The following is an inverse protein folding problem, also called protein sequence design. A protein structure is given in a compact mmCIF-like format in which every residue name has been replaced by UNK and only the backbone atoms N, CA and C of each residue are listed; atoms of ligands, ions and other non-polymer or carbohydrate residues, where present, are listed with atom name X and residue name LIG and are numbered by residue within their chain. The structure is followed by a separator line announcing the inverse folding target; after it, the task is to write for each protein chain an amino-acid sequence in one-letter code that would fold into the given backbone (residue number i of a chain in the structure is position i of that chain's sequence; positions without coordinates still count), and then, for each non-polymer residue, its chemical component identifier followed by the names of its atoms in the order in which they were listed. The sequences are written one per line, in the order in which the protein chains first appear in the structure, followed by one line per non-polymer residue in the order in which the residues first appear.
data_IF_106848028924
#
_entry.id   IF_106848028924
#
_cell.length_a   1.000
_cell.length_b   1.000
_cell.length_c   1.000
_cell.angle_alpha   90.00
_cell.angle_beta   90.00
_cell.angle_gamma   90.00
#
_symmetry.space_group_name_H-M   'P 1'
#
loop_
_entity.id
_entity.type
_entity.pdbx_description
1 polymer ?
#
# COMPACT_ATOMS: atom_id res chain seq x y z
N UNK A 1 -4.32 23.49 -30.18
CA UNK A 1 -4.17 22.04 -31.29
C UNK A 1 -3.97 20.72 -30.43
N UNK A 2 -4.35 19.98 -30.94
CA UNK A 2 -4.37 18.14 -30.34
C UNK A 2 -4.00 17.60 -30.81
N UNK A 3 -2.60 16.95 -30.31
CA UNK A 3 -1.75 15.92 -31.06
C UNK A 3 -2.27 14.65 -31.12
N UNK A 4 -2.75 14.25 -31.99
CA UNK A 4 -2.85 12.45 -32.21
C UNK A 4 -1.99 11.60 -32.48
N UNK A 5 -2.24 10.21 -32.43
CA UNK A 5 -1.03 8.91 -32.66
C UNK A 5 -0.18 9.17 -34.01
N UNK A 6 -0.98 9.65 -34.96
CA UNK A 6 -0.25 10.05 -36.42
C UNK A 6 0.11 11.00 -36.63
N UNK A 7 0.23 12.11 -35.31
CA UNK A 7 1.11 13.36 -35.65
C UNK A 7 2.79 13.12 -34.81
N UNK A 8 3.39 13.49 -36.10
CA UNK A 8 5.21 13.82 -36.30
C UNK A 8 5.16 14.57 -35.05
N UNK A 9 5.21 14.80 -33.92
CA UNK A 9 5.83 16.23 -32.75
C UNK A 9 7.68 16.02 -32.62
N UNK A 10 7.80 17.18 -33.00
CA UNK A 10 9.62 17.79 -32.73
C UNK A 10 9.79 18.35 -31.58
N UNK A 11 10.50 18.28 -30.64
CA UNK A 11 10.94 19.26 -29.40
C UNK A 11 12.40 19.60 -29.61
N UNK A 12 12.99 21.07 -30.08
CA UNK A 12 14.35 21.40 -30.30
C UNK A 12 14.49 20.46 -31.60
N UNK A 13 13.85 20.56 -32.92
CA UNK A 13 14.45 19.63 -34.03
C UNK A 13 13.93 18.09 -33.58
N UNK A 14 14.57 17.41 -32.26
CA UNK A 14 14.27 16.15 -32.44
C UNK A 14 13.04 15.44 -32.42
N UNK A 15 12.59 14.30 -32.83
CA UNK A 15 11.41 13.70 -32.95
C UNK A 15 10.88 12.55 -31.35
N UNK A 16 9.58 13.21 -31.13
CA UNK A 16 9.45 12.44 -30.10
C UNK A 16 8.87 11.32 -30.43
N UNK A 17 9.13 10.26 -29.33
CA UNK A 17 8.09 9.12 -29.66
C UNK A 17 7.23 8.76 -28.59
N UNK A 18 6.08 8.99 -28.71
CA UNK A 18 5.30 8.64 -26.74
C UNK A 18 5.59 7.58 -25.96
N UNK A 19 5.67 7.48 -24.97
CA UNK A 19 6.47 7.20 -24.05
C UNK A 19 4.89 5.72 -24.15
N UNK A 20 5.48 4.77 -23.96
CA UNK A 20 4.69 3.09 -23.66
C UNK A 20 4.17 3.92 -21.85
N UNK A 21 2.55 3.20 -22.23
CA UNK A 21 1.93 3.21 -20.85
C UNK A 21 2.40 2.40 -20.02
N UNK A 22 2.65 2.45 -18.84
CA UNK A 22 3.54 1.51 -18.12
C UNK A 22 2.43 1.89 -16.72
N UNK A 23 2.25 0.58 -16.10
CA UNK A 23 1.80 0.44 -14.83
C UNK A 23 2.73 -0.25 -14.02
N UNK A 24 2.79 -0.28 -12.58
CA UNK A 24 3.52 -0.90 -11.90
C UNK A 24 3.13 -0.81 -10.57
N UNK A 25 2.71 -2.03 -10.06
CA UNK A 25 2.65 -2.13 -8.31
C UNK A 25 3.72 -2.43 -7.25
N UNK A 26 4.22 -1.37 -6.14
CA UNK A 26 5.04 -1.53 -5.71
C UNK A 26 4.59 -1.95 -4.16
N UNK A 27 5.17 -2.82 -3.79
CA UNK A 27 5.44 -3.26 -2.31
C UNK A 27 6.00 -2.16 -1.29
N UNK A 28 5.78 -1.05 -1.03
CA UNK A 28 6.34 0.13 -0.35
C UNK A 28 6.62 -0.36 0.96
N UNK A 29 7.89 -0.36 1.81
CA UNK A 29 8.43 -0.84 2.62
C UNK A 29 8.38 0.50 3.74
N UNK A 30 8.51 -0.07 4.97
CA UNK A 30 8.52 0.69 6.08
C UNK A 30 10.10 2.11 5.60
N UNK A 31 9.69 3.33 5.77
CA UNK A 31 11.19 4.14 5.73
C UNK A 31 11.34 4.69 4.64
N UNK A 32 10.51 5.17 3.77
CA UNK A 32 10.55 5.66 2.57
C UNK A 32 9.75 6.49 2.13
N UNK A 33 9.54 7.58 1.64
CA UNK A 33 8.39 8.73 1.00
C UNK A 33 7.72 8.54 -0.11
N UNK A 34 6.58 8.87 0.04
CA UNK A 34 6.37 9.12 -1.52
C UNK A 34 6.26 10.19 -1.98
N UNK A 35 7.84 11.14 -2.59
CA UNK A 35 8.47 11.97 -2.99
C UNK A 35 9.64 12.00 -3.91
N UNK A 36 9.14 12.84 -4.57
CA UNK A 36 10.66 13.01 -5.62
C UNK A 36 12.19 13.33 -5.16
N UNK A 37 11.87 13.96 -3.87
CA UNK A 37 13.37 14.24 -3.53
C UNK A 37 13.00 13.88 -1.58
N UNK A 38 14.03 13.23 -1.43
CA UNK A 38 14.82 12.54 -0.43
C UNK A 38 14.46 13.60 0.77
N UNK A 39 13.90 12.98 2.15
CA UNK A 39 13.73 14.26 3.26
C UNK A 39 14.73 13.57 4.46
N UNK A 40 15.80 14.32 4.56
CA UNK A 40 17.00 13.89 5.30
C UNK A 40 17.77 12.83 4.55
N UNK A 41 17.75 11.63 5.84
CA UNK A 41 18.48 10.71 5.25
C UNK A 41 17.32 9.49 4.83
N UNK A 42 16.23 10.10 5.04
CA UNK A 42 15.02 8.83 4.63
C UNK A 42 14.79 8.93 2.93
N UNK A 43 14.86 7.59 2.35
CA UNK A 43 14.44 7.52 0.51
C UNK A 43 13.35 7.62 0.55
N UNK A 44 13.70 7.30 -0.87
CA UNK A 44 12.38 8.25 -1.67
C UNK A 44 11.84 6.32 -2.19
N UNK A 45 10.24 6.41 -2.51
CA UNK A 45 10.08 5.16 -3.33
C UNK A 45 10.13 4.89 -4.83
N UNK A 46 11.23 5.99 -5.19
CA UNK A 46 11.91 5.94 -6.47
C UNK A 46 13.57 5.10 -6.34
N UNK A 47 13.68 5.13 -5.29
CA UNK A 47 15.27 4.67 -4.93
C UNK A 47 14.96 2.91 -4.89
N UNK A 48 13.60 2.41 -4.91
CA UNK A 48 13.21 1.06 -4.69
C UNK A 48 12.89 0.47 -6.38
N UNK A 49 12.94 1.52 -7.26
CA UNK A 49 12.76 1.17 -8.60
C UNK A 49 14.08 1.47 -9.74
N UNK A 50 14.13 0.38 -10.39
CA UNK A 50 15.33 0.75 -11.36
C UNK A 50 15.23 2.17 -12.23
N UNK A 51 16.05 2.55 -12.67
CA UNK A 51 16.58 4.03 -13.32
C UNK A 51 15.46 4.32 -14.76
N UNK A 52 15.00 2.85 -15.51
CA UNK A 52 14.14 2.88 -16.54
C UNK A 52 12.75 3.00 -15.70
N UNK A 53 12.28 3.34 -14.74
CA UNK A 53 10.45 3.28 -13.98
C UNK A 53 10.97 4.85 -13.44
N UNK A 54 11.86 5.34 -12.89
CA UNK A 54 11.74 6.20 -12.18
C UNK A 54 11.09 8.10 -12.30
N UNK A 55 10.70 7.79 -13.45
CA UNK A 55 9.79 8.88 -14.80
C UNK A 55 8.24 8.79 -13.85
N UNK A 56 7.90 7.47 -13.58
CA UNK A 56 6.63 6.81 -13.55
C UNK A 56 6.24 7.67 -12.08
N UNK A 57 4.83 8.02 -12.12
CA UNK A 57 4.17 9.27 -10.52
C UNK A 57 3.66 8.25 -9.83
N UNK A 58 3.61 8.26 -8.52
CA UNK A 58 2.90 7.27 -7.54
C UNK A 58 1.18 7.78 -7.62
N UNK A 59 0.60 7.12 -7.06
CA UNK A 59 -0.61 7.21 -7.62
C UNK A 59 -1.42 6.64 -5.90
N UNK A 60 -1.78 8.04 -5.14
CA UNK A 60 -1.57 8.40 -3.69
C UNK A 60 -0.78 8.47 -3.03
N UNK A 61 -0.84 8.00 -1.73
CA UNK A 61 0.31 8.13 -0.99
C UNK A 61 0.35 7.56 0.32
N UNK A 62 1.33 6.65 0.65
CA UNK A 62 1.79 6.38 1.81
C UNK A 62 2.92 7.02 2.37
N UNK A 63 2.03 7.23 4.26
CA UNK A 63 3.40 7.83 4.55
C UNK A 63 4.67 7.13 4.98
N UNK A 64 5.47 7.55 5.45
CA UNK A 64 7.44 6.62 5.48
C UNK A 64 6.92 5.48 6.22
N UNK A 65 6.19 6.39 7.78
CA UNK A 65 5.62 4.57 8.59
C UNK A 65 4.57 3.92 7.89
N UNK A 66 4.05 3.84 6.99
CA UNK A 66 2.99 3.28 6.31
C UNK A 66 3.77 2.07 5.02
N UNK A 67 3.54 0.92 5.02
CA UNK A 67 3.67 0.06 4.31
C UNK A 67 2.71 -0.46 3.23
N UNK A 68 3.32 -1.59 2.35
CA UNK A 68 2.07 -1.56 1.47
C UNK A 68 1.88 -1.38 -0.06
N UNK A 69 0.88 -1.36 -0.62
CA UNK A 69 0.75 -1.38 -2.15
C UNK A 69 0.90 0.06 -2.58
N UNK A 70 1.63 0.34 -3.44
CA UNK A 70 1.26 1.91 -4.37
C UNK A 70 1.48 1.67 -5.64
N UNK A 71 0.65 2.14 -6.76
CA UNK A 71 0.83 2.05 -8.00
C UNK A 71 1.20 3.15 -8.24
N UNK A 72 2.24 2.82 -9.58
CA UNK A 72 3.22 3.55 -10.29
C UNK A 72 3.00 3.82 -11.75
N UNK A 73 2.73 5.09 -12.02
CA UNK A 73 2.26 5.02 -13.53
C UNK A 73 2.85 6.42 -14.50
N UNK A 74 2.36 6.50 -15.51
CA UNK A 74 2.68 7.58 -16.36
C UNK A 74 1.44 7.77 -16.91
N UNK A 75 -0.06 7.00 -16.69
CA UNK A 75 -0.87 7.16 -17.50
C UNK A 75 -1.78 8.20 -16.45
N UNK A 76 -2.25 9.20 -16.41
CA UNK A 76 -2.41 10.63 -15.77
C UNK A 76 -3.90 10.41 -15.77
N UNK A 77 -4.91 9.93 -16.50
CA UNK A 77 -6.11 9.24 -15.92
C UNK A 77 -6.44 8.25 -15.22
N UNK A 78 -5.35 7.33 -15.24
CA UNK A 78 -5.54 6.36 -13.97
C UNK A 78 -5.23 6.84 -12.80
N UNK A 79 -4.08 8.10 -12.78
CA UNK A 79 -3.65 8.90 -11.51
C UNK A 79 -4.82 9.51 -10.89
N UNK A 80 -5.66 9.70 -12.07
CA UNK A 80 -6.73 10.88 -11.43
C UNK A 80 -8.06 9.91 -10.81
N UNK A 81 -8.47 8.67 -11.48
CA UNK A 81 -9.53 8.25 -11.30
C UNK A 81 -9.53 6.99 -10.01
N UNK A 82 -8.13 6.99 -9.57
CA UNK A 82 -7.38 6.22 -8.61
C UNK A 82 -6.87 7.20 -7.11
N UNK A 83 -7.19 8.35 -7.46
CA UNK A 83 -6.30 9.53 -6.05
C UNK A 83 -7.43 10.03 -5.84
N UNK A 84 -8.56 10.41 -6.69
CA UNK A 84 -9.44 11.19 -6.97
C UNK A 84 -10.79 10.56 -5.61
N UNK A 85 -11.08 11.27 -4.15
CA UNK A 85 -11.71 10.79 -3.63
C UNK A 85 -13.17 10.68 -4.25
N UNK A 86 -13.74 11.28 -5.85
CA UNK A 86 -14.77 10.80 -6.15
C UNK A 86 -14.71 9.56 -7.35
N UNK A 87 -14.07 9.25 -7.25
CA UNK A 87 -13.35 7.66 -7.82
C UNK A 87 -13.82 6.37 -6.93
N UNK A 88 -14.22 6.64 -5.69
CA UNK A 88 -14.83 5.77 -4.99
C UNK A 88 -13.72 4.30 -4.72
N UNK A 89 -12.65 4.40 -4.97
CA UNK A 89 -12.03 3.21 -5.01
C UNK A 89 -11.20 3.16 -3.46
N UNK A 90 -12.02 1.96 -3.55
CA UNK A 90 -11.60 1.20 -1.84
C UNK A 90 -10.01 1.20 -1.52
N UNK A 91 -9.85 1.19 -0.60
CA UNK A 91 -8.21 0.42 0.20
C UNK A 91 -8.40 -0.01 1.42
N UNK A 92 -7.59 -1.27 1.10
CA UNK A 92 -7.71 -1.82 2.58
C UNK A 92 -6.58 -1.65 3.30
N UNK A 93 -6.81 -1.64 4.57
CA UNK A 93 -5.37 -1.32 5.32
C UNK A 93 -5.60 -2.44 6.80
N UNK A 94 -4.72 -3.05 6.91
CA UNK A 94 -4.08 -3.94 8.39
C UNK A 94 -3.25 -3.11 9.01
N UNK A 95 -4.00 -2.95 10.13
CA UNK A 95 -3.71 -2.10 11.50
C UNK A 95 -3.22 -3.24 12.55
N UNK A 96 -1.86 -2.70 13.46
CA UNK A 96 -1.66 -3.43 14.58
C UNK A 96 -1.53 -2.39 15.49
N UNK A 97 -1.77 -2.25 16.55
CA UNK A 97 -2.01 -1.04 17.39
C UNK A 97 -1.29 -1.87 18.91
N UNK A 98 -0.81 -1.00 19.74
CA UNK A 98 -0.11 -1.09 21.07
C UNK A 98 -0.99 -2.00 22.28
N UNK A 99 -1.98 -2.04 21.88
CA UNK A 99 -2.55 -2.42 22.64
C UNK A 99 -4.20 -2.98 22.81
N UNK A 100 -4.63 -4.04 23.83
CA UNK A 100 -5.59 -4.83 22.91
C UNK A 100 -7.09 -3.47 23.01
N UNK A 101 -8.06 -4.10 22.09
CA UNK A 101 -8.99 -3.15 21.56
C UNK A 101 -10.11 -4.31 22.04
N UNK A 102 -11.59 -3.60 21.51
CA UNK A 102 -12.58 -4.46 21.90
C UNK A 102 -13.38 -3.54 20.46
N UNK A 103 -14.42 -4.01 20.11
CA UNK A 103 -15.17 -4.47 18.94
C UNK A 103 -16.02 -2.20 18.43
N UNK A 104 -16.12 -1.98 20.00
CA UNK A 104 -16.30 -0.86 20.49
C UNK A 104 -15.78 0.35 19.32
N UNK A 105 -14.51 0.60 19.56
CA UNK A 105 -13.36 0.94 18.79
C UNK A 105 -13.61 1.01 17.31
N UNK A 106 -14.00 0.26 16.69
CA UNK A 106 -14.41 -0.13 15.03
C UNK A 106 -15.64 0.73 14.98
N UNK A 107 -16.80 -0.03 15.90
CA UNK A 107 -17.80 0.93 15.77
C UNK A 107 -18.03 2.44 15.60
N UNK A 108 -17.10 2.58 16.67
CA UNK A 108 -16.86 4.04 15.99
C UNK A 108 -15.94 5.01 14.89
N UNK A 109 -15.07 4.04 14.02
CA UNK A 109 -14.82 4.18 12.87
C UNK A 109 -15.90 4.36 11.92
N UNK A 110 -16.91 3.40 12.01
CA UNK A 110 -18.22 3.41 11.49
C UNK A 110 -19.09 4.43 11.19
N UNK A 111 -19.06 5.11 12.21
CA UNK A 111 -20.05 6.23 12.33
C UNK A 111 -19.50 7.39 12.40
N UNK A 112 -17.78 7.54 12.14
CA UNK A 112 -16.72 8.98 11.86
C UNK A 112 -16.46 9.10 13.28
N UNK A 113 -15.36 9.50 12.97
CA UNK A 113 -14.22 10.00 14.01
C UNK A 113 -13.83 11.47 13.86
N UNK A 114 -14.01 12.36 14.49
CA UNK A 114 -13.21 13.25 14.54
C UNK A 114 -11.86 13.95 14.80
N UNK A 115 -11.48 13.96 13.55
CA UNK A 115 -9.90 14.18 13.40
C UNK A 115 -9.67 15.78 12.92
N UNK A 116 -8.12 16.47 12.58
CA UNK A 116 -7.96 17.53 12.54
C UNK A 116 -8.33 18.04 10.65
N UNK A 117 -8.31 16.64 10.21
CA UNK A 117 -8.20 17.10 8.83
C UNK A 117 -9.58 16.92 8.57
N UNK A 118 -11.08 16.80 9.46
CA UNK A 118 -12.65 16.47 9.25
C UNK A 118 -13.34 15.14 9.62
N UNK A 119 -13.90 14.89 9.67
CA UNK A 119 -15.20 13.45 9.62
C UNK A 119 -14.05 12.40 9.05
N UNK A 120 -13.21 11.36 9.65
CA UNK A 120 -12.94 10.54 9.17
C UNK A 120 -13.50 8.97 9.83
N UNK A 121 -14.24 8.69 8.27
CA UNK A 121 -15.25 7.40 8.32
C UNK A 121 -14.95 6.32 7.55
N UNK A 122 -14.26 5.20 7.76
CA UNK A 122 -14.30 4.02 7.38
C UNK A 122 -15.83 3.27 6.58
N UNK A 123 -15.37 3.05 5.54
CA UNK A 123 -16.38 2.05 5.04
C UNK A 123 -16.86 0.67 5.69
N UNK A 124 -15.83 -0.48 5.79
CA UNK A 124 -15.87 -1.18 6.20
C UNK A 124 -14.67 -1.37 7.76
N UNK A 125 -15.04 -2.44 8.36
CA UNK A 125 -14.10 -2.60 9.52
C UNK A 125 -14.25 -4.44 10.10
N UNK A 126 -12.89 -4.90 10.52
CA UNK A 126 -13.24 -6.10 10.98
C UNK A 126 -11.63 -6.36 12.07
N UNK A 127 -12.45 -6.75 12.84
CA UNK A 127 -11.27 -7.27 14.30
C UNK A 127 -10.77 -8.71 13.76
N UNK A 128 -9.11 -8.35 13.68
CA UNK A 128 -8.65 -9.56 13.35
C UNK A 128 -8.01 -10.12 14.14
N UNK A 129 -7.73 -9.91 15.42
CA UNK A 129 -7.34 -10.29 16.61
C UNK A 129 -7.47 -9.28 18.00
N UNK A 130 -6.78 -9.24 19.22
CA UNK A 130 -6.82 -8.10 20.39
C UNK A 130 -6.31 -7.08 19.80
N UNK A 131 -5.43 -6.96 19.18
CA UNK A 131 -4.80 -5.94 18.36
C UNK A 131 -4.48 -5.66 17.06
N UNK A 132 -5.50 -6.50 16.51
CA UNK A 132 -5.05 -6.35 14.90
C UNK A 132 -6.64 -5.79 14.56
N UNK A 133 -6.44 -5.17 13.63
CA UNK A 133 -7.87 -4.69 12.62
C UNK A 133 -7.37 -4.97 11.25
N UNK A 134 -9.25 -5.04 10.35
CA UNK A 134 -8.97 -4.15 9.07
C UNK A 134 -9.73 -3.42 9.24
N UNK A 135 -9.25 -2.41 7.77
CA UNK A 135 -10.02 -1.12 7.99
C UNK A 135 -10.15 -0.82 6.59
N UNK A 136 -11.41 -0.68 5.83
CA UNK A 136 -11.33 -0.10 4.51
C UNK A 136 -11.79 1.25 4.24
N UNK A 137 -11.19 2.10 3.84
CA UNK A 137 -11.89 3.55 3.36
C UNK A 137 -11.95 3.89 1.79
N UNK A 138 -12.63 5.17 1.65
CA UNK A 138 -12.71 5.56 0.47
C UNK A 138 -12.33 6.61 0.14
N UNK A 139 -12.35 6.97 1.48
CA UNK A 139 -11.09 8.57 2.25
C UNK A 139 -9.74 8.01 1.91
N UNK A 140 -9.41 9.36 1.64
CA UNK A 140 -7.45 9.24 1.71
C UNK A 140 -7.13 10.71 2.37
N UNK A 141 -7.90 10.55 3.65
CA UNK A 141 -7.42 11.83 4.73
C UNK A 141 -5.71 11.75 5.25
N UNK A 142 -5.37 13.01 5.40
CA UNK A 142 -4.13 12.81 6.35
C UNK A 142 -3.57 12.40 7.34
N UNK A 143 -3.10 10.77 6.78
CA UNK A 143 -2.65 10.10 8.13
C UNK A 143 -4.22 9.37 8.91
N UNK A 144 -5.12 9.24 8.22
CA UNK A 144 -6.51 8.52 9.07
C UNK A 144 -6.31 7.96 9.45
N UNK A 145 -6.36 6.63 8.95
CA UNK A 145 -6.28 5.45 9.94
C UNK A 145 -5.55 5.80 11.37
N UNK A 146 -4.21 6.13 11.39
CA UNK A 146 -3.47 6.75 12.90
C UNK A 146 -4.08 7.72 13.56
N UNK A 147 -4.44 8.78 13.06
CA UNK A 147 -5.51 9.73 13.68
C UNK A 147 -6.89 9.20 14.42
N UNK A 148 -7.17 7.95 13.12
CA UNK A 148 -8.90 7.67 14.18
C UNK A 148 -7.99 6.59 15.00
N UNK A 149 -7.59 6.09 15.44
CA UNK A 149 -6.75 5.51 16.42
C UNK A 149 -6.61 6.22 17.86
N UNK A 150 -5.65 7.09 17.44
CA UNK A 150 -4.89 8.11 18.31
C UNK A 150 -6.44 8.84 18.96
N UNK A 151 -7.03 9.07 18.38
CA UNK A 151 -8.17 9.73 18.97
C UNK A 151 -8.82 8.72 19.97
N UNK A 152 -9.03 7.58 20.01
CA UNK A 152 -9.58 6.79 20.71
C UNK A 152 -8.58 6.11 22.07
N UNK A 153 -7.05 7.13 21.91
CA UNK A 153 -6.42 6.66 22.77
C UNK A 153 -5.62 5.33 22.51
N UNK A 154 -5.39 4.83 21.12
CA UNK A 154 -4.80 3.76 20.62
C UNK A 154 -3.58 4.40 19.33
N UNK A 155 -2.17 3.31 20.01
CA UNK A 155 -1.54 3.82 18.91
C UNK A 155 -1.79 2.83 17.65
N UNK A 156 -1.42 3.25 16.19
CA UNK A 156 -0.65 2.26 15.48
C UNK A 156 0.86 1.65 15.72
N UNK A 157 1.04 0.51 15.70
CA UNK A 157 2.46 0.06 15.90
C UNK A 157 2.76 -0.03 13.80
N UNK A 158 1.79 -0.93 13.43
CA UNK A 158 2.08 -1.46 11.87
C UNK A 158 0.92 -0.82 10.78
N UNK A 159 1.25 -0.61 9.62
CA UNK A 159 0.33 -0.04 9.29
C UNK A 159 -0.03 -0.57 7.65
N UNK A 160 -0.36 -1.14 6.97
CA UNK A 160 0.23 -1.54 5.63
C UNK A 160 -1.28 -2.46 4.99
N UNK A 161 -1.07 -1.65 3.30
CA UNK A 161 -1.97 -1.30 2.70
C UNK A 161 -2.15 -2.52 1.93
N UNK A 162 -3.26 -3.18 2.04
CA UNK A 162 -2.86 -4.73 1.43
C UNK A 162 -3.88 -4.86 0.21
N UNK A 163 -4.76 -3.81 -0.07
CA UNK A 163 -5.75 -3.79 -1.57
C UNK A 163 -5.95 -2.40 -1.73
N UNK A 164 -6.06 -1.88 -3.11
CA UNK A 164 -6.41 -0.90 -3.71
C UNK A 164 -7.64 -1.42 -4.87
N UNK A 165 -8.65 -1.11 -5.00
CA UNK A 165 -10.19 -1.53 -5.15
C UNK A 165 -10.54 -2.98 -5.29
N UNK A 166 -10.26 -3.89 -6.29
CA UNK A 166 -9.84 -6.03 -6.02
C UNK A 166 -8.74 -6.26 -6.04
N UNK A 167 -7.70 -5.15 -6.49
CA UNK A 167 -6.42 -5.51 -7.06
C UNK A 167 -5.60 -5.39 -5.67
N UNK A 168 -5.07 -7.16 -5.54
CA UNK A 168 -4.28 -7.48 -3.98
C UNK A 168 -2.60 -7.52 -4.60
N UNK A 169 -1.84 -7.42 -3.44
CA UNK A 169 -0.50 -7.54 -3.67
C UNK A 169 0.07 -9.05 -3.91
N UNK A 170 -0.68 -10.20 -3.68
CA UNK A 170 -0.18 -11.26 -4.18
C UNK A 170 1.08 -11.51 -2.88
N UNK A 171 1.97 -12.32 -3.50
CA UNK A 171 3.42 -12.48 -2.69
C UNK A 171 4.37 -11.52 -2.86
N UNK A 172 3.88 -10.40 -3.19
CA UNK A 172 4.93 -9.49 -3.51
C UNK A 172 5.55 -9.18 -1.98
N UNK A 173 7.01 -9.11 -2.08
CA UNK A 173 7.85 -9.04 -1.33
C UNK A 173 8.07 -7.41 -0.86
N UNK A 174 8.35 -7.19 0.58
CA UNK A 174 9.06 -5.51 0.80
C UNK A 174 9.87 -5.20 -0.39
N UNK A 175 9.15 -3.87 -0.85
CA UNK A 175 10.56 -3.65 -1.81
C UNK A 175 10.77 -3.67 -3.28
N UNK A 176 9.87 -4.84 -3.37
CA UNK A 176 9.58 -5.43 -4.49
C UNK A 176 8.20 -4.98 -5.49
N UNK A 177 8.75 -5.15 -6.81
CA UNK A 177 7.43 -3.89 -7.34
C UNK A 177 7.57 -5.62 -8.69
N UNK A 178 6.16 -4.99 -9.67
CA UNK A 178 5.94 -6.23 -10.50
C UNK A 178 5.11 -5.27 -11.50
N UNK A 179 5.07 -5.34 -13.11
CA UNK A 179 4.11 -4.75 -13.95
C UNK A 179 2.87 -5.29 -13.68
N UNK A 180 1.94 -4.43 -13.85
CA UNK A 180 0.39 -4.77 -14.05
C UNK A 180 0.10 -5.15 -15.68
N UNK A 181 -0.46 -5.72 -15.92
CA UNK A 181 -1.28 -5.54 -17.38
C UNK A 181 -2.62 -5.29 -16.81
N UNK A 182 -3.93 -5.44 -18.48
CA UNK A 182 -4.94 -4.47 -18.13
C UNK A 182 -6.13 -5.05 -17.05
N UNK A 183 -6.15 -6.16 -17.18
CA UNK A 183 -6.80 -6.96 -15.91
C UNK A 183 -6.41 -6.56 -14.49
N UNK A 184 -5.38 -6.63 -14.70
CA UNK A 184 -4.87 -5.88 -13.10
C UNK A 184 -5.38 -4.60 -12.94
N UNK A 185 -5.21 -4.04 -13.44
CA UNK A 185 -5.65 -2.32 -14.18
C UNK A 185 -7.51 -2.14 -13.51
N UNK A 186 -7.76 -3.26 -13.91
CA UNK A 186 -9.34 -3.27 -14.28
C UNK A 186 -9.76 -3.76 -13.04
N UNK A 187 -8.78 -4.54 -12.21
CA UNK A 187 -9.40 -5.03 -10.90
C UNK A 187 -9.02 -3.91 -9.89
N UNK A 188 -7.85 -2.87 -9.71
CA UNK A 188 -7.36 -1.84 -9.29
C UNK A 188 -8.90 -0.64 -9.44
N UNK A 189 -9.54 -0.62 -10.34
CA UNK A 189 -10.46 0.33 -10.50
C UNK A 189 -12.00 0.03 -10.08
N UNK A 190 -11.89 -1.08 -9.56
CA UNK A 190 -13.13 -2.07 -8.91
C UNK A 190 -13.28 -2.06 -7.79
N UNK A 191 -14.50 -2.34 -7.09
CA UNK A 191 -14.13 -2.45 -5.72
C UNK A 191 -15.02 -4.12 -5.60
N UNK A 192 -14.70 -4.61 -4.54
CA UNK A 192 -14.90 -6.14 -4.62
C UNK A 192 -16.45 -6.19 -4.33
N UNK A 193 -17.46 -7.28 -4.30
CA UNK A 193 -18.52 -7.08 -2.85
C UNK A 193 -18.14 -7.14 -1.54
N UNK A 194 -19.07 -6.97 -0.77
CA UNK A 194 -18.85 -6.77 0.56
C UNK A 194 -19.03 -8.38 1.11
N UNK A 195 -17.07 -8.71 1.86
CA UNK A 195 -17.43 -9.99 2.62
C UNK A 195 -18.27 -10.08 3.79
N UNK A 196 -18.42 -11.26 4.37
CA UNK A 196 -19.33 -11.30 5.37
C UNK A 196 -18.71 -10.84 6.83
N UNK A 197 -17.53 -10.94 6.66
CA UNK A 197 -16.24 -10.51 8.08
C UNK A 197 -16.21 -9.25 8.40
N UNK A 198 -16.92 -8.43 7.44
CA UNK A 198 -16.57 -7.13 7.04
C UNK A 198 -17.95 -5.97 8.10
N UNK A 199 -17.73 -5.87 8.73
CA UNK A 199 -18.65 -4.76 9.53
C UNK A 199 -18.94 -3.46 8.74
N UNK A 200 -20.25 -3.11 8.63
CA UNK A 200 -21.05 -1.59 7.48
C UNK A 200 -21.94 -0.65 8.55
N UNK A 201 -21.88 0.00 8.11
CA UNK A 201 -22.62 0.90 8.40
C UNK A 201 -24.71 0.64 8.71
N UNK A 202 -24.88 -0.38 7.83
CA UNK A 202 -26.01 -0.88 8.24
C UNK A 202 -26.25 -1.60 9.22
N UNK A 203 -25.03 -2.63 10.08
CA UNK A 203 -24.77 -3.31 11.03
C UNK A 203 -25.28 -2.27 12.57
N UNK A 204 -24.90 -0.95 12.43
CA UNK A 204 -25.23 0.44 13.28
C UNK A 204 -26.21 -0.02 14.07
N UNK A 205 -27.17 0.06 12.95
CA UNK A 205 -28.46 0.16 13.12
C UNK A 205 -29.33 -1.19 13.98
N UNK A 206 -28.98 -2.29 13.97
CA UNK A 206 -29.70 -3.73 14.32
C UNK A 206 -28.85 -4.08 15.55
N UNK A 207 -27.85 -3.26 16.36
CA UNK A 207 -27.00 -3.87 17.30
C UNK A 207 -27.59 -2.79 18.44
N UNK A 208 -28.94 -2.87 19.02
CA UNK A 208 -29.84 -3.26 20.06
C UNK A 208 -29.57 -4.37 20.68
N UNK A 209 -28.52 -5.38 21.26
CA UNK A 209 -28.47 -6.65 21.57
C UNK A 209 -28.32 -7.70 20.67
N UNK A 210 -26.87 -8.10 21.15
CA UNK A 210 -26.15 -9.40 20.99
C UNK A 210 -25.36 -9.85 22.12
N UNK A 211 -25.47 -10.45 22.51
CA UNK A 211 -25.16 -11.29 23.47
C UNK A 211 -23.93 -12.06 22.82
N UNK A 212 -22.69 -11.87 23.94
CA UNK A 212 -21.17 -12.51 22.83
C UNK A 212 -21.48 -13.73 22.67
N UNK A 213 -20.95 -14.14 21.89
CA UNK A 213 -20.33 -15.52 21.31
C UNK A 213 -18.96 -15.77 22.05
N UNK A 214 -18.32 -16.04 23.01
CA UNK A 214 -17.09 -17.06 23.01
C UNK A 214 -17.32 -17.65 22.18
N UNK A 215 -15.76 -17.74 21.63
CA UNK A 215 -15.38 -18.73 20.63
C UNK A 215 -14.12 -18.39 19.90
N UNK A 216 -12.87 -18.83 20.79
CA UNK A 216 -11.58 -18.57 19.23
C UNK A 216 -10.22 -18.40 20.55
N UNK A 217 -9.87 -19.76 20.73
CA UNK A 217 -8.34 -19.82 21.11
C UNK A 217 -6.98 -18.74 20.31
N UNK A 218 -6.77 -17.64 21.23
CA UNK A 218 -5.91 -16.86 20.14
C UNK A 218 -4.44 -17.79 20.74
N UNK A 219 -3.89 -17.33 19.66
CA UNK A 219 -2.41 -17.71 19.47
C UNK A 219 -1.30 -16.21 19.99
N UNK A 220 -1.12 -15.93 20.66
CA UNK A 220 -0.42 -14.43 21.31
C UNK A 220 1.00 -14.96 20.72
N UNK A 221 1.75 -14.64 19.77
CA UNK A 221 3.33 -14.56 19.23
C UNK A 221 3.00 -13.60 18.55
N UNK A 222 4.07 -12.52 19.33
CA UNK A 222 3.75 -10.95 18.76
C UNK A 222 5.34 -11.09 17.71
N UNK A 223 5.90 -11.40 17.27
CA UNK A 223 6.83 -12.25 16.36
C UNK A 223 6.64 -11.66 15.03
N UNK A 224 7.02 -11.16 14.40
CA UNK A 224 6.93 -10.64 12.61
C UNK A 224 6.04 -11.01 11.87
N UNK A 225 5.22 -10.89 12.15
CA UNK A 225 3.80 -11.25 11.14
C UNK A 225 5.12 -10.67 9.38
N UNK A 226 4.83 -11.57 8.77
CA UNK A 226 4.69 -11.56 7.34
C UNK A 226 3.43 -11.96 6.78
N UNK A 227 3.00 -10.78 6.31
CA UNK A 227 1.77 -11.17 5.95
C UNK A 227 1.68 -12.13 4.40
N UNK A 228 1.37 -13.58 4.64
CA UNK A 228 0.72 -14.37 3.95
C UNK A 228 -0.69 -14.64 3.96
N UNK A 229 -1.40 -14.45 2.79
CA UNK A 229 -2.48 -14.47 2.19
C UNK A 229 -3.27 -15.85 2.37
N UNK A 230 -2.48 -16.54 2.76
CA UNK A 230 -3.00 -18.24 2.83
C UNK A 230 -3.31 -18.40 4.65
N UNK A 231 -2.69 -16.96 5.52
CA UNK A 231 -3.01 -17.17 6.88
C UNK A 231 -4.54 -16.68 6.78
N UNK A 232 -5.14 -15.94 6.05
CA UNK A 232 -6.98 -15.67 6.04
C UNK A 232 -7.68 -16.73 5.24
N UNK A 233 -7.35 -18.53 5.50
CA UNK A 233 -7.92 -18.95 4.63
C UNK A 233 -8.69 -20.33 5.93
N UNK A 234 -8.47 -19.57 6.74
CA UNK A 234 -9.28 -21.25 7.66
C UNK A 234 -10.30 -20.41 8.52
N UNK A 235 -11.26 -19.56 7.51
CA UNK A 235 -12.59 -19.33 7.92
C UNK A 235 -14.16 -19.05 7.14
N UNK A 236 -13.11 -18.28 6.10
CA UNK A 236 -14.30 -18.08 4.52
C UNK A 236 -13.81 -18.08 3.24
N UNK A 237 -13.86 -19.32 2.32
CA UNK A 237 -13.14 -19.20 0.99
C UNK A 237 -13.60 -17.97 0.38
N UNK A 238 -12.64 -17.04 0.10
CA UNK A 238 -12.42 -16.62 -1.03
C UNK A 238 -11.81 -17.47 -1.97
N UNK A 239 -12.88 -18.35 -3.07
CA UNK A 239 -11.96 -18.81 -4.01
C UNK A 239 -12.26 -17.91 -5.06
N UNK A 240 -10.49 -17.64 -5.43
CA UNK A 240 -10.36 -16.75 -6.53
C UNK A 240 -10.69 -17.80 -7.42
N UNK A 241 -11.66 -16.69 -8.74
CA UNK A 241 -12.47 -17.34 -9.47
C UNK A 241 -11.66 -18.39 -10.37
N UNK A 242 -12.36 -19.23 -11.62
CA UNK A 242 -11.61 -20.14 -12.13
C UNK A 242 -10.50 -19.63 -13.20
N UNK A 243 -10.86 -18.35 -13.37
CA UNK A 243 -10.49 -17.47 -14.22
C UNK A 243 -8.76 -16.81 -13.46
N UNK A 244 -9.26 -16.16 -12.00
CA UNK A 244 -7.67 -15.73 -11.03
C UNK A 244 -6.71 -17.22 -11.26
N UNK A 245 -7.08 -18.45 -11.39
CA UNK A 245 -6.53 -19.78 -11.40
C UNK A 245 -5.44 -20.50 -12.43
N UNK A 246 -6.16 -20.26 -14.00
CA UNK A 246 -5.71 -20.43 -14.74
C UNK A 246 -4.54 -19.35 -15.33
N UNK A 247 -4.22 -18.55 -14.76
CA UNK A 247 -3.06 -17.39 -15.24
C UNK A 247 -1.75 -17.87 -14.96
N UNK A 248 -1.26 -18.53 -14.08
CA UNK A 248 -0.51 -19.48 -13.31
C UNK A 248 0.61 -20.59 -14.14
N UNK A 249 -0.15 -21.11 -15.60
CA UNK A 249 0.30 -21.45 -16.19
C UNK A 249 1.76 -20.82 -17.51
N UNK A 250 2.61 -21.19 -17.12
CA UNK A 250 3.78 -20.56 -17.45
C UNK A 250 3.90 -20.94 -19.13
N UNK A 251 4.27 -19.92 -20.12
CA UNK A 251 4.53 -20.21 -21.15
C UNK A 251 5.68 -20.14 -21.38
N UNK A 252 6.95 -20.32 -22.30
CA UNK A 252 8.20 -20.60 -22.38
C UNK A 252 8.73 -18.96 -22.90
N UNK A 253 8.13 -18.21 -22.99
CA UNK A 253 8.12 -16.32 -22.90
C UNK A 253 8.07 -15.53 -22.28
N UNK A 254 7.15 -16.16 -20.80
CA UNK A 254 6.93 -15.42 -19.85
C UNK A 254 8.44 -15.75 -18.84
N UNK A 255 9.27 -16.95 -19.22
CA UNK A 255 10.59 -16.54 -18.08
C UNK A 255 11.59 -15.85 -18.36
N UNK A 256 11.32 -15.20 -19.65
CA UNK A 256 12.41 -13.90 -19.36
C UNK A 256 12.17 -12.21 -19.32
N UNK A 257 10.35 -12.08 -19.23
CA UNK A 257 9.98 -11.28 -18.83
C UNK A 257 9.85 -11.18 -17.24
N UNK A 258 10.08 -12.54 -16.47
CA UNK A 258 10.06 -13.10 -14.95
C UNK A 258 11.30 -12.31 -14.56
N UNK A 259 12.24 -12.72 -14.96
CA UNK A 259 13.66 -12.32 -14.67
C UNK A 259 13.44 -10.88 -14.33
N UNK A 260 13.21 -10.23 -15.22
CA UNK A 260 13.41 -8.65 -15.53
C UNK A 260 12.13 -8.19 -14.69
N UNK A 261 10.68 -8.45 -14.19
CA UNK A 261 9.79 -8.52 -13.06
C UNK A 261 9.93 -7.89 -11.95
N UNK A 262 10.84 -9.16 -10.95
CA UNK A 262 10.94 -9.34 -9.61
C UNK A 262 12.07 -8.92 -9.58
N UNK A 263 12.42 -7.98 -9.34
CA UNK A 263 13.47 -6.95 -8.75
C UNK A 263 13.57 -6.94 -6.56
N UNK A 264 14.26 -7.40 -6.00
CA UNK A 264 14.35 -7.00 -4.65
C UNK A 264 15.59 -5.79 -4.83
N UNK A 265 14.81 -5.00 -4.11
CA UNK A 265 15.60 -3.29 -3.62
C UNK A 265 17.24 -3.96 -3.05
N UNK A 266 18.33 -3.84 -3.58
CA UNK A 266 18.89 -4.17 -2.63
C UNK A 266 19.38 -3.34 -1.50
N UNK A 267 18.75 -3.49 -0.32
CA UNK A 267 19.06 -2.52 0.64
C UNK A 267 20.60 -2.82 1.07
N UNK A 268 21.30 -2.91 0.56
CA UNK A 268 23.25 -2.75 1.07
C UNK A 268 23.53 -1.50 0.93
N UNK A 269 23.07 -0.96 2.27
CA UNK A 269 23.50 0.47 3.08
C UNK A 269 24.76 -0.63 3.86
N UNK A 270 26.32 -0.49 3.31
CA UNK A 270 27.07 -0.33 3.75
C UNK A 270 27.79 1.09 4.48
N UNK A 271 27.71 0.79 5.39
CA UNK A 271 28.02 1.93 6.41
C UNK A 271 29.85 2.04 6.45
N UNK A 272 29.98 3.26 5.59
CA UNK A 272 31.72 3.98 5.62
C UNK A 272 31.95 3.98 6.57
N UNK A 273 32.51 2.91 7.75
CA UNK A 273 33.31 3.87 8.38
C UNK A 273 34.69 4.60 7.89
N UNK A 274 34.68 5.67 8.03
CA UNK A 274 35.81 6.38 7.90
C UNK A 274 36.14 6.91 9.36
N UNK A 275 37.13 5.77 9.59
CA UNK A 275 37.80 6.12 11.31
C UNK A 275 39.22 7.42 10.17
N UNK A 276 38.81 8.47 10.61
CA UNK A 276 39.83 9.25 10.00
C UNK A 276 40.80 9.16 10.94
N UNK A 277 42.24 8.68 10.90
CA UNK A 277 43.18 9.42 11.86
C UNK A 277 43.68 10.93 11.93
N UNK A 278 43.72 11.07 13.04
CA UNK A 278 44.35 12.88 13.60
C UNK A 278 45.73 12.32 13.80
N UNK A 279 46.70 12.76 12.64
CA UNK A 279 48.20 12.57 12.97
C UNK A 279 47.92 14.07 13.46
N UNK A 280 48.51 14.54 14.84
CA UNK A 280 49.48 15.48 14.97
C UNK A 280 50.46 15.79 14.33
N UNK A 281 50.69 16.95 13.99
CA UNK A 281 52.07 17.23 13.79
C UNK A 281 52.22 18.84 14.44
N UNK A 282 52.78 19.00 15.55
CA UNK A 282 53.40 20.42 16.07
C UNK A 282 54.58 20.70 14.98
N UNK A 283 54.36 21.89 15.25
CA UNK A 283 55.57 22.97 15.17
C UNK A 283 55.23 23.88 14.14
N UNK A 284 55.17 25.77 15.11
CA UNK A 284 56.35 25.88 15.51
C UNK A 284 57.38 27.39 15.24
N UNK A 285 57.26 28.69 15.81
CA UNK A 285 57.81 29.55 15.16
C UNK A 285 57.09 30.68 14.62
N UNK A 286 56.69 31.71 15.36
CA UNK A 286 57.27 33.23 15.43
C UNK A 286 55.85 34.04 15.27
#
# INVERSE_FOLDING_TARGET
MRVTEKDFVKVDGRHMTPMEEVVVLLNKPRGYVCSREAQGAIGTVYDLLPPRLRHLNYVGRLDADSEGLLIMTNKGELTQVLSHPTGGIEKEYWVTVDQNFDNSVLMQFLRGVRIPEGNAKAKYVCRASARRACIVLEQGLKRQVRQMFQCLGLRVRKLVRVRIGSLWGGHLEPGGWKFLDDADVALSLKNPPRQRKYLGASQLVAGGGAKGEQGGRGVDSDEDYVFNPEDFEAGDSYEPTPEMKTRFVETEDEREVKEDGYFRGDSGFRSRDRRGDFHRRGDGFR
#
